data_IF_315185349684
#
_entry.id   IF_315185349684
#
_cell.length_a   1.000
_cell.length_b   1.000
_cell.length_c   1.000
_cell.angle_alpha   90.00
_cell.angle_beta   90.00
_cell.angle_gamma   90.00
#
_symmetry.space_group_name_H-M   'P 1'
#
loop_
_entity.id
_entity.type
_entity.pdbx_description
1 polymer ?
#
# COMPACT_ATOMS: atom_id res chain seq x y z
N UNK A 1 2.48 -15.26 13.07
CA UNK A 1 1.46 -16.67 13.49
C UNK A 1 -0.18 -16.65 14.05
N UNK A 2 -0.52 -15.45 15.17
CA UNK A 2 -1.66 -14.89 15.30
C UNK A 2 -2.70 -14.96 14.22
N UNK A 3 -2.33 -14.11 13.51
CA UNK A 3 -3.18 -13.67 12.34
C UNK A 3 -3.67 -14.92 11.30
N UNK A 4 -2.78 -15.81 11.57
CA UNK A 4 -3.34 -17.14 10.15
C UNK A 4 -3.46 -17.87 11.17
N UNK A 5 -3.39 -18.28 12.70
CA UNK A 5 -3.97 -19.18 13.46
C UNK A 5 -5.36 -18.79 14.09
N UNK A 6 -5.67 -17.98 13.92
CA UNK A 6 -7.57 -17.46 14.47
C UNK A 6 -8.45 -17.84 13.45
N UNK A 7 -8.43 -17.84 12.26
CA UNK A 7 -9.16 -18.66 11.40
C UNK A 7 -9.43 -20.42 11.56
N UNK A 8 -8.22 -20.34 11.27
CA UNK A 8 -7.84 -22.07 11.17
C UNK A 8 -8.66 -22.78 12.91
N UNK A 9 -8.44 -21.87 14.12
CA UNK A 9 -8.95 -21.93 15.37
C UNK A 9 -10.92 -22.13 15.21
N UNK A 10 -11.13 -20.46 14.24
CA UNK A 10 -12.59 -20.89 14.13
C UNK A 10 -12.85 -21.81 13.18
N UNK A 11 -12.54 -22.38 12.10
CA UNK A 11 -12.75 -23.41 11.12
C UNK A 11 -13.03 -24.83 11.53
N UNK A 12 -12.06 -25.55 12.62
CA UNK A 12 -11.78 -26.76 13.26
C UNK A 12 -13.06 -26.60 14.56
N UNK A 13 -12.98 -25.46 15.25
CA UNK A 13 -14.51 -25.42 16.44
C UNK A 13 -15.87 -25.32 16.05
N UNK A 14 -16.18 -25.66 17.18
CA UNK A 14 -17.74 -26.24 17.49
C UNK A 14 -18.68 -25.29 18.44
N UNK A 15 -17.98 -24.24 18.65
CA UNK A 15 -18.69 -23.36 19.62
C UNK A 15 -18.26 -23.84 20.80
N UNK A 16 -17.50 -24.23 21.32
CA UNK A 16 -16.94 -24.52 22.52
C UNK A 16 -15.80 -23.90 22.63
N UNK A 17 -14.49 -24.48 22.97
CA UNK A 17 -13.68 -23.66 24.16
C UNK A 17 -12.84 -23.44 23.06
N UNK A 18 -12.63 -24.12 21.87
CA UNK A 18 -11.63 -23.94 20.33
C UNK A 18 -12.30 -22.39 19.59
N UNK A 19 -13.45 -22.28 19.58
CA UNK A 19 -14.08 -21.30 18.93
C UNK A 19 -14.09 -20.36 19.92
N UNK A 20 -13.99 -20.48 21.17
CA UNK A 20 -14.36 -19.19 21.88
C UNK A 20 -12.42 -18.71 22.32
N UNK A 21 -11.32 -19.41 22.30
CA UNK A 21 -10.40 -18.93 22.17
C UNK A 21 -10.21 -18.22 20.80
N UNK A 22 -10.97 -18.97 19.57
CA UNK A 22 -10.17 -18.28 18.51
C UNK A 22 -11.05 -17.24 18.51
N UNK A 23 -12.37 -16.75 18.62
CA UNK A 23 -13.05 -15.22 18.99
C UNK A 23 -12.46 -14.72 19.63
N UNK A 24 -11.79 -14.64 20.78
CA UNK A 24 -10.95 -13.67 22.00
C UNK A 24 -9.69 -13.47 21.34
N UNK A 25 -9.23 -14.30 20.26
CA UNK A 25 -8.10 -13.42 19.80
C UNK A 25 -8.08 -12.85 18.48
N UNK A 26 -9.20 -13.60 18.35
CA UNK A 26 -9.98 -12.14 16.59
C UNK A 26 -10.13 -10.79 17.39
N UNK A 27 -10.79 -11.08 18.48
CA UNK A 27 -10.92 -9.45 19.04
C UNK A 27 -10.12 -8.52 19.55
N UNK A 28 -8.65 -9.63 20.13
CA UNK A 28 -7.77 -9.07 20.69
C UNK A 28 -7.06 -8.63 19.43
N UNK A 29 -7.00 -8.49 18.18
CA UNK A 29 -6.30 -8.70 17.32
C UNK A 29 -6.99 -7.81 16.58
N UNK A 30 -8.27 -7.83 16.23
CA UNK A 30 -8.81 -6.48 15.79
C UNK A 30 -8.97 -5.18 16.46
N UNK A 31 -9.11 -5.51 18.06
CA UNK A 31 -8.80 -4.19 18.46
C UNK A 31 -7.69 -3.49 18.89
N UNK A 32 -6.50 -4.24 18.95
CA UNK A 32 -5.26 -3.97 18.56
C UNK A 32 -4.87 -3.29 17.53
N UNK A 33 -5.33 -3.31 16.07
CA UNK A 33 -5.85 -2.74 14.66
C UNK A 33 -6.33 -1.37 14.75
N UNK A 34 -7.36 -1.76 15.42
CA UNK A 34 -8.18 -0.33 15.96
C UNK A 34 -7.71 1.01 16.73
N UNK A 35 -6.77 0.38 17.28
CA UNK A 35 -6.11 1.18 18.53
C UNK A 35 -4.91 1.83 18.22
N UNK A 36 -4.55 1.54 16.95
CA UNK A 36 -2.79 1.90 16.71
C UNK A 36 -2.93 2.73 15.33
N UNK A 37 -4.07 2.54 14.60
CA UNK A 37 -4.37 3.11 13.09
C UNK A 37 -4.91 4.01 12.92
N UNK A 38 -4.95 5.33 12.96
CA UNK A 38 -6.04 6.35 13.00
C UNK A 38 -6.09 7.09 11.05
N UNK A 39 -4.93 6.15 10.71
CA UNK A 39 -4.66 6.48 8.94
C UNK A 39 -5.55 5.27 7.81
N UNK A 40 -6.77 5.93 7.33
CA UNK A 40 -7.12 4.74 6.18
C UNK A 40 -7.72 3.79 5.68
N UNK A 41 -7.76 3.08 7.11
CA UNK A 41 -7.95 1.52 7.14
C UNK A 41 -9.41 1.75 6.95
N UNK A 42 -10.12 0.78 6.22
CA UNK A 42 -11.93 0.76 6.45
C UNK A 42 -12.01 -0.08 7.94
N UNK A 43 -12.10 1.10 8.89
CA UNK A 43 -12.56 0.54 10.19
C UNK A 43 -14.11 -0.22 10.05
N UNK A 44 -15.30 0.41 8.91
CA UNK A 44 -16.09 -0.69 8.86
C UNK A 44 -16.05 -1.86 8.66
N UNK A 45 -14.74 -2.54 7.82
CA UNK A 45 -14.20 -3.81 7.53
C UNK A 45 -13.73 -4.42 8.99
N UNK A 46 -12.94 -3.68 9.47
CA UNK A 46 -12.40 -4.35 10.72
C UNK A 46 -13.65 -4.73 11.77
N UNK A 47 -14.35 -3.75 11.65
CA UNK A 47 -15.90 -4.39 12.74
C UNK A 47 -17.03 -5.53 12.00
N UNK A 48 -17.10 -5.60 10.63
CA UNK A 48 -17.55 -6.34 10.05
C UNK A 48 -16.99 -7.72 10.16
N UNK A 49 -15.90 -7.73 10.23
CA UNK A 49 -14.99 -9.33 10.53
C UNK A 49 -14.87 -9.49 12.03
N UNK A 50 -15.14 -8.77 12.88
CA UNK A 50 -15.32 -8.89 14.65
C UNK A 50 -17.00 -9.78 14.54
N UNK A 51 -17.59 -8.96 13.28
CA UNK A 51 -18.98 -9.58 13.67
C UNK A 51 -19.38 -10.26 12.62
N UNK A 52 -18.83 -10.61 11.73
CA UNK A 52 -18.91 -11.93 11.22
C UNK A 52 -17.98 -12.87 11.74
N UNK A 53 -17.36 -13.09 12.59
CA UNK A 53 -16.64 -14.38 13.04
C UNK A 53 -17.82 -14.32 14.45
N UNK A 54 -18.37 -13.52 15.03
CA UNK A 54 -19.40 -13.97 16.26
C UNK A 54 -20.98 -14.52 15.71
N UNK A 55 -21.24 -13.75 14.56
CA UNK A 55 -22.10 -14.80 14.18
C UNK A 55 -22.02 -15.80 13.37
N UNK A 56 -21.22 -16.44 12.57
CA UNK A 56 -20.73 -17.61 12.10
C UNK A 56 -20.65 -18.36 12.96
N UNK A 57 -19.41 -18.47 13.76
CA UNK A 57 -18.62 -19.49 14.15
C UNK A 57 -18.98 -18.88 16.05
N UNK A 58 -20.09 -18.39 16.48
CA UNK A 58 -20.55 -17.77 17.77
C UNK A 58 -21.71 -18.41 17.88
N UNK A 59 -22.89 -17.57 17.02
CA UNK A 59 -23.99 -17.89 16.89
C UNK A 59 -24.71 -19.25 16.18
N UNK A 60 -24.05 -19.44 15.35
CA UNK A 60 -24.11 -20.29 14.15
C UNK A 60 -23.17 -21.32 13.81
N UNK A 61 -22.44 -21.95 15.20
CA UNK A 61 -21.43 -22.97 15.06
C UNK A 61 -21.76 -24.19 14.12
N UNK A 62 -22.79 -24.34 14.17
CA UNK A 62 -23.45 -25.53 13.16
C UNK A 62 -23.58 -25.04 11.48
N UNK A 63 -23.52 -24.06 11.33
CA UNK A 63 -23.21 -23.78 9.81
C UNK A 63 -21.80 -24.73 8.97
N UNK A 64 -22.14 -25.03 8.12
CA UNK A 64 -20.71 -25.71 7.60
C UNK A 64 -20.74 -24.65 6.12
N UNK A 65 -19.59 -24.72 5.48
CA UNK A 65 -19.04 -24.64 4.15
C UNK A 65 -19.49 -25.12 3.59
N UNK A 66 -19.62 -26.55 3.48
CA UNK A 66 -19.79 -27.54 2.35
C UNK A 66 -21.71 -27.51 2.68
N UNK A 67 -22.39 -26.75 3.49
CA UNK A 67 -24.10 -27.04 3.17
C UNK A 67 -24.16 -25.44 2.32
N UNK A 68 -23.14 -24.92 1.59
CA UNK A 68 -23.68 -23.75 0.50
C UNK A 68 -24.41 -24.82 -0.86
N UNK A 69 -25.74 -24.46 -0.78
CA UNK A 69 -26.85 -25.05 -1.02
C UNK A 69 -27.18 -24.15 -2.89
N UNK A 70 -26.22 -23.40 -3.33
CA UNK A 70 -25.78 -22.83 -3.89
C UNK A 70 -24.95 -22.93 -4.88
N UNK A 71 -24.66 -23.96 -6.22
CA UNK A 71 -23.53 -23.55 -6.84
C UNK A 71 -22.56 -22.48 -7.53
N UNK A 72 -23.21 -21.40 -7.91
CA UNK A 72 -23.14 -20.31 -8.11
C UNK A 72 -22.67 -19.88 -6.90
N UNK A 73 -23.32 -19.63 -5.92
CA UNK A 73 -22.65 -18.67 -5.10
C UNK A 73 -20.86 -19.56 -4.23
N UNK A 74 -21.33 -20.92 -4.43
CA UNK A 74 -19.86 -21.52 -4.57
C UNK A 74 -19.08 -20.86 -5.01
N UNK A 75 -19.06 -20.94 -6.70
CA UNK A 75 -18.20 -20.53 -7.50
C UNK A 75 -17.66 -19.22 -7.19
N UNK A 76 -18.50 -18.38 -7.12
CA UNK A 76 -18.39 -16.50 -6.79
C UNK A 76 -17.10 -16.76 -5.37
N UNK A 77 -17.49 -17.59 -4.51
CA UNK A 77 -16.67 -18.08 -3.32
C UNK A 77 -15.10 -17.83 -3.73
N UNK A 78 -15.49 -19.13 -4.23
CA UNK A 78 -14.18 -20.17 -4.96
C UNK A 78 -13.45 -19.03 -5.39
N UNK A 79 -13.98 -18.61 -6.28
CA UNK A 79 -13.08 -17.17 -7.54
C UNK A 79 -12.69 -16.18 -6.31
N UNK A 80 -13.46 -15.14 -5.92
CA UNK A 80 -13.05 -14.40 -5.20
C UNK A 80 -12.34 -15.06 -3.86
N UNK A 81 -12.11 -15.56 -3.39
CA UNK A 81 -11.62 -15.83 -1.71
C UNK A 81 -10.18 -16.34 -1.72
N UNK A 82 -10.11 -17.21 -3.05
CA UNK A 82 -8.82 -18.41 -3.84
C UNK A 82 -8.50 -17.52 -5.34
N UNK A 83 -9.07 -17.60 -6.03
CA UNK A 83 -8.76 -17.07 -7.18
C UNK A 83 -7.99 -16.07 -7.61
N UNK A 84 -9.09 -15.36 -7.10
CA UNK A 84 -8.31 -13.66 -7.44
C UNK A 84 -7.03 -13.59 -6.28
N UNK A 85 -7.23 -13.68 -5.06
CA UNK A 85 -5.74 -13.79 -4.14
C UNK A 85 -4.84 -14.31 -4.79
N UNK A 86 -4.65 -15.59 -5.58
CA UNK A 86 -3.49 -16.26 -5.68
C UNK A 86 -2.94 -15.61 -7.37
N UNK A 87 -3.81 -15.44 -7.81
CA UNK A 87 -3.24 -14.72 -8.92
C UNK A 87 -2.65 -13.62 -8.83
N UNK A 88 -2.99 -12.82 -7.59
CA UNK A 88 -2.61 -11.18 -7.20
C UNK A 88 -1.25 -11.77 -6.73
N UNK A 89 -1.25 -12.81 -5.67
CA UNK A 89 0.06 -13.22 -4.72
C UNK A 89 1.39 -13.56 -5.47
N UNK A 90 0.50 -14.40 -6.94
CA UNK A 90 1.82 -14.99 -8.04
C UNK A 90 2.11 -14.01 -9.19
N UNK A 91 1.21 -12.87 -9.49
CA UNK A 91 1.33 -11.88 -10.78
C UNK A 91 0.56 -10.38 -10.23
N UNK A 92 1.58 -9.82 -9.00
CA UNK A 92 0.90 -8.81 -8.41
C UNK A 92 1.14 -7.45 -9.19
N UNK A 93 1.21 -7.57 -10.29
CA UNK A 93 1.63 -6.49 -11.28
C UNK A 93 0.40 -6.47 -12.46
N UNK A 94 -0.47 -7.64 -11.95
CA UNK A 94 -1.62 -7.85 -12.52
C UNK A 94 -3.23 -7.47 -12.05
N UNK A 95 -2.71 -7.77 -10.30
CA UNK A 95 -3.97 -7.84 -9.62
C UNK A 95 -4.04 -7.06 -8.18
N UNK A 96 -4.30 -6.07 -8.11
CA UNK A 96 -4.06 -4.69 -7.34
C UNK A 96 -3.87 -5.57 -6.03
N UNK A 97 -3.25 -4.74 -4.92
CA UNK A 97 -2.68 -4.94 -3.68
C UNK A 97 -4.35 -5.81 -2.75
N UNK A 98 -5.30 -4.24 -2.98
CA UNK A 98 -6.50 -5.06 -2.32
C UNK A 98 -7.05 -6.47 -2.57
N UNK A 99 -7.77 -6.54 -3.99
CA UNK A 99 -8.31 -7.68 -4.27
C UNK A 99 -7.35 -9.03 -4.10
N UNK A 100 -6.50 -9.11 -4.07
CA UNK A 100 -4.99 -9.35 -3.90
C UNK A 100 -5.11 -10.33 -2.10
N UNK A 101 -5.99 -9.67 -1.13
CA UNK A 101 -5.92 -9.66 0.06
C UNK A 101 -4.41 -9.69 0.30
N UNK A 102 -3.37 -9.38 -0.42
CA UNK A 102 -1.64 -8.97 0.16
C UNK A 102 -1.88 -8.17 1.69
N UNK A 103 -1.02 -8.55 2.36
CA UNK A 103 -0.81 -8.05 3.52
C UNK A 103 -0.06 -6.97 4.07
N UNK A 104 -0.62 -5.93 4.46
CA UNK A 104 -0.25 -4.57 4.94
C UNK A 104 0.89 -4.49 5.35
N UNK A 105 2.00 -4.91 5.36
CA UNK A 105 3.02 -5.26 5.99
C UNK A 105 4.18 -4.14 4.72
N UNK A 106 3.97 -3.39 4.32
CA UNK A 106 4.57 -2.79 3.17
C UNK A 106 5.01 -3.59 1.79
N UNK A 107 4.77 -4.47 1.71
CA UNK A 107 4.87 -5.40 0.65
C UNK A 107 4.22 -5.38 -0.84
N UNK A 108 3.81 -4.26 -1.10
CA UNK A 108 2.97 -3.46 -2.05
C UNK A 108 3.39 -2.77 -2.51
N UNK A 109 3.28 -2.58 -4.13
CA UNK A 109 4.02 -1.46 -5.33
C UNK A 109 3.75 -0.45 -4.62
N UNK A 110 4.88 0.12 -4.91
CA UNK A 110 4.96 1.68 -4.06
C UNK A 110 5.43 3.05 -5.15
N UNK A 111 5.29 3.93 -5.21
CA UNK A 111 6.11 5.00 -6.18
C UNK A 111 6.49 6.30 -5.35
N UNK A 112 7.78 6.97 -5.57
CA UNK A 112 8.51 7.60 -4.80
C UNK A 112 8.32 8.84 -5.96
N UNK A 113 7.64 10.11 -5.40
CA UNK A 113 7.99 11.22 -7.23
C UNK A 113 8.52 12.83 -6.05
N UNK A 114 9.30 12.52 -6.94
CA UNK A 114 10.81 13.73 -6.95
C UNK A 114 10.38 15.23 -7.33
N UNK A 115 9.83 16.46 -6.77
CA UNK A 115 10.28 16.90 -7.48
C UNK A 115 10.62 18.13 -7.33
N UNK A 116 11.71 18.45 -8.44
CA UNK A 116 12.85 19.59 -8.21
C UNK A 116 12.50 20.77 -8.13
N UNK A 117 12.83 21.43 -6.65
CA UNK A 117 12.32 22.77 -6.33
C UNK A 117 11.06 22.94 -5.63
N UNK A 118 10.72 24.10 -6.39
CA UNK A 118 9.08 24.25 -6.24
C UNK A 118 8.46 23.53 -7.59
N UNK A 119 8.66 22.87 -7.99
CA UNK A 119 7.97 22.43 -9.83
C UNK A 119 6.99 21.54 -9.47
N UNK A 120 6.64 20.60 -8.10
CA UNK A 120 4.94 20.11 -7.08
C UNK A 120 3.83 21.83 -7.54
N UNK A 121 4.73 22.84 -7.38
CA UNK A 121 3.51 23.73 -8.00
C UNK A 121 2.76 24.16 -9.06
N UNK A 122 3.47 23.57 -10.20
CA UNK A 122 2.83 22.97 -11.56
C UNK A 122 1.58 22.22 -11.06
N UNK A 123 1.27 21.20 -10.44
CA UNK A 123 0.26 20.39 -10.00
C UNK A 123 -1.23 21.71 -9.77
N UNK A 124 -0.59 22.33 -8.57
CA UNK A 124 -1.80 23.73 -8.46
C UNK A 124 -1.93 24.66 -9.51
N UNK A 125 -0.95 24.34 -10.18
CA UNK A 125 -1.27 25.56 -11.46
C UNK A 125 -2.13 25.19 -12.57
N UNK A 126 -2.22 24.03 -12.78
CA UNK A 126 -2.21 23.54 -14.59
C UNK A 126 -3.21 21.77 -14.20
N UNK A 127 -3.93 21.72 -12.29
CA UNK A 127 -4.45 20.39 -12.91
C UNK A 127 -5.62 20.92 -12.04
N UNK A 128 -6.88 20.69 -12.19
CA UNK A 128 -8.16 20.72 -11.33
C UNK A 128 -7.93 19.26 -10.44
N UNK A 129 -7.62 19.51 -9.17
CA UNK A 129 -7.63 18.52 -8.31
C UNK A 129 -8.03 18.95 -7.01
N UNK A 130 -8.88 17.40 -6.00
CA UNK A 130 -10.03 17.64 -5.25
C UNK A 130 -9.22 18.27 -3.86
N UNK A 131 -8.03 18.27 -3.36
CA UNK A 131 -7.00 18.69 -2.03
C UNK A 131 -6.18 19.80 -3.06
N UNK A 132 -5.61 21.16 -2.49
CA UNK A 132 -4.43 21.54 -2.28
C UNK A 132 -2.90 20.73 -1.98
N UNK A 133 -1.99 21.48 -2.31
CA UNK A 133 -0.71 20.10 -1.58
C UNK A 133 -0.76 20.40 -0.13
N UNK A 134 -0.12 18.92 0.31
CA UNK A 134 -0.23 18.03 1.48
C UNK A 134 0.17 19.34 2.63
N UNK A 135 1.18 19.89 2.33
CA UNK A 135 2.08 20.99 3.21
C UNK A 135 1.06 22.21 3.24
N UNK A 136 0.76 22.96 2.46
CA UNK A 136 -0.48 24.11 2.47
C UNK A 136 -2.10 23.54 3.37
N UNK A 137 -2.21 22.64 3.21
CA UNK A 137 -3.06 21.86 3.97
C UNK A 137 -2.88 22.01 5.17
N UNK A 138 -1.92 21.48 5.64
CA UNK A 138 -1.33 20.95 6.97
C UNK A 138 -0.86 22.67 7.95
N UNK A 139 -0.56 23.42 6.89
CA UNK A 139 0.46 24.69 7.50
C UNK A 139 -1.40 25.38 7.88
N UNK A 140 -2.80 25.52 7.33
CA UNK A 140 -3.52 26.07 8.11
C UNK A 140 -3.71 25.73 9.68
N UNK A 141 -3.49 24.45 10.46
CA UNK A 141 -3.41 24.11 11.47
C UNK A 141 -2.42 23.96 12.13
N UNK A 142 -1.08 23.63 11.42
CA UNK A 142 0.44 23.29 12.50
C UNK A 142 1.38 24.73 11.85
N UNK A 143 1.91 24.86 12.49
CA UNK A 143 3.72 25.34 12.26
C UNK A 143 4.37 24.41 11.42
N UNK A 144 5.29 25.69 10.81
CA UNK A 144 5.94 24.75 9.26
C UNK A 144 6.94 23.26 10.07
N UNK A 145 7.72 23.59 11.64
CA UNK A 145 8.28 22.31 12.05
C UNK A 145 7.55 21.39 12.13
N UNK A 146 6.49 21.27 12.73
CA UNK A 146 5.47 20.46 12.91
C UNK A 146 4.53 19.88 11.65
N UNK A 147 4.64 20.57 10.68
CA UNK A 147 4.11 20.30 9.15
C UNK A 147 4.93 19.46 8.22
N UNK A 148 6.13 19.89 8.45
CA UNK A 148 7.55 18.94 8.00
C UNK A 148 7.93 17.31 8.80
N UNK A 149 7.54 17.40 10.19
CA UNK A 149 7.11 16.48 10.74
C UNK A 149 6.31 15.24 10.24
N UNK A 150 5.18 15.94 10.54
CA UNK A 150 3.91 15.14 9.94
C UNK A 150 4.30 14.65 8.23
N UNK A 151 4.62 15.26 7.38
CA UNK A 151 4.85 14.81 6.56
C UNK A 151 5.94 13.79 6.47
N UNK A 152 7.14 14.38 6.93
CA UNK A 152 8.28 13.16 7.71
C UNK A 152 7.57 11.78 8.20
N UNK A 153 6.49 11.24 8.51
CA UNK A 153 6.08 10.27 8.97
C UNK A 153 5.67 9.25 7.51
N UNK A 154 5.11 9.80 6.76
CA UNK A 154 5.15 9.14 5.90
C UNK A 154 5.95 8.21 5.25
N UNK A 155 6.91 9.11 4.60
CA UNK A 155 8.43 8.68 4.09
C UNK A 155 9.08 7.98 5.58
N UNK A 156 8.99 7.96 6.55
CA UNK A 156 9.55 7.03 8.04
C UNK A 156 9.04 6.08 7.74
N UNK A 157 7.29 5.95 7.39
CA UNK A 157 6.45 4.81 7.44
C UNK A 157 7.04 4.14 5.74
N UNK A 158 6.68 4.49 5.03
CA UNK A 158 7.97 4.06 3.56
C UNK A 158 9.23 3.05 4.15
N UNK A 159 10.12 3.80 5.17
CA UNK A 159 11.52 3.07 5.27
C UNK A 159 11.61 2.12 5.85
N UNK A 160 10.40 1.99 7.49
CA UNK A 160 10.21 1.20 8.28
C UNK A 160 10.11 -0.46 7.58
N UNK A 161 10.01 -0.44 6.49
CA UNK A 161 9.36 -1.57 5.22
C UNK A 161 10.40 -2.00 4.69
N UNK A 162 10.49 -3.04 4.46
CA UNK A 162 11.46 -4.11 3.67
C UNK A 162 11.48 -3.52 2.06
N UNK A 163 10.40 -3.07 1.48
CA UNK A 163 10.26 -2.57 0.45
C UNK A 163 10.78 -1.36 0.44
N UNK A 164 11.06 -0.64 0.99
CA UNK A 164 11.63 1.31 1.59
C UNK A 164 12.70 1.49 1.48
N UNK A 165 13.67 0.00 1.60
CA UNK A 165 14.95 -0.09 1.49
C UNK A 165 15.59 0.03 0.42
N UNK A 166 14.65 -0.21 -0.41
CA UNK A 166 15.02 0.11 -2.25
C UNK A 166 15.33 1.51 -2.24
N UNK A 167 14.86 2.15 -1.85
CA UNK A 167 15.32 3.85 -1.69
C UNK A 167 16.83 3.91 -1.80
N UNK A 168 17.28 3.50 -0.56
CA UNK A 168 18.61 3.79 -0.53
C UNK A 168 19.50 3.74 -2.10
N UNK A 169 19.08 2.47 -2.49
CA UNK A 169 19.86 2.38 -3.62
C UNK A 169 19.11 2.91 -4.94
N UNK A 170 18.14 3.29 -4.65
CA UNK A 170 17.58 3.86 -6.25
C UNK A 170 16.94 5.16 -6.00
N UNK A 171 17.24 6.02 -5.09
CA UNK A 171 17.27 7.95 -5.17
C UNK A 171 18.68 7.73 -5.45
N UNK A 172 20.31 7.33 -5.00
CA UNK A 172 21.14 8.22 -5.68
C UNK A 172 21.05 7.77 -7.34
N UNK A 173 20.30 7.09 -7.48
CA UNK A 173 20.26 6.42 -9.52
C UNK A 173 19.41 7.17 -10.04
N UNK A 174 18.09 7.68 -9.21
CA UNK A 174 17.22 8.25 -10.30
C UNK A 174 17.47 10.18 -9.85
N UNK A 175 17.94 10.60 -9.05
CA UNK A 175 18.85 11.93 -9.07
C UNK A 175 20.11 12.10 -8.27
N UNK A 176 20.87 13.22 -9.23
CA UNK A 176 22.38 13.43 -9.02
C UNK A 176 22.00 13.96 -7.07
N UNK A 177 21.21 14.71 -6.88
CA UNK A 177 21.07 15.44 -5.49
C UNK A 177 19.81 15.19 -5.04
N UNK A 178 19.75 14.68 -3.73
CA UNK A 178 18.31 14.18 -3.28
C UNK A 178 17.67 15.74 -2.84
N UNK A 179 18.75 16.25 -2.01
CA UNK A 179 18.26 17.24 -1.17
C UNK A 179 17.86 18.66 -2.23
N UNK A 180 17.96 18.18 -3.44
CA UNK A 180 16.99 19.27 -4.54
C UNK A 180 15.84 18.81 -4.87
N UNK A 181 15.41 18.36 -4.49
CA UNK A 181 13.64 17.61 -4.53
C UNK A 181 12.88 17.56 -3.18
N UNK A 182 12.07 17.79 -3.66
CA UNK A 182 11.07 17.53 -2.86
C UNK A 182 10.44 16.08 -2.67
N UNK A 183 10.37 14.94 -2.20
CA UNK A 183 10.25 13.61 -1.68
C UNK A 183 8.73 13.26 -1.61
N UNK A 184 7.57 12.95 -2.65
CA UNK A 184 6.47 12.52 -2.03
C UNK A 184 6.09 11.03 -2.23
N UNK A 185 5.64 10.00 -1.29
CA UNK A 185 5.11 9.18 -1.54
C UNK A 185 3.74 8.94 -2.47
N UNK A 186 4.04 8.23 -3.89
CA UNK A 186 2.81 8.22 -4.85
C UNK A 186 1.41 7.90 -4.14
N UNK A 187 1.37 7.67 -2.91
CA UNK A 187 -0.10 7.63 -2.32
C UNK A 187 -0.94 8.91 -2.07
N UNK A 188 0.35 10.33 -1.80
CA UNK A 188 -0.14 11.20 -1.75
C UNK A 188 -0.38 12.10 -2.88
N UNK A 189 0.49 12.16 -3.51
CA UNK A 189 0.16 12.26 -5.02
C UNK A 189 -1.35 11.14 -5.66
N UNK A 190 -1.27 10.52 -5.41
CA UNK A 190 -2.96 9.92 -5.91
C UNK A 190 -4.13 10.19 -5.05
N UNK A 191 -3.92 10.42 -4.35
CA UNK A 191 -4.67 11.28 -3.13
C UNK A 191 -4.94 12.83 -3.22
N UNK A 192 -4.01 13.48 -4.05
CA UNK A 192 -4.26 14.55 -4.28
C UNK A 192 -4.86 15.32 -5.56
N UNK A 193 -4.20 14.22 -6.39
CA UNK A 193 -4.16 14.52 -8.14
C UNK A 193 -5.63 13.55 -8.57
N UNK A 194 -5.88 12.01 -8.33
CA UNK A 194 -7.08 11.67 -8.48
C UNK A 194 -8.25 11.59 -7.05
N UNK A 195 -8.01 12.17 -6.19
CA UNK A 195 -8.94 12.16 -5.29
C UNK A 195 -9.25 10.96 -4.68
N UNK A 196 -8.60 10.20 -4.91
CA UNK A 196 -8.51 8.32 -4.09
C UNK A 196 -6.85 7.98 -3.96
N UNK A 197 -6.68 7.13 -2.69
CA UNK A 197 -5.45 6.62 -2.89
C UNK A 197 -5.95 5.11 -2.19
N UNK A 198 -5.24 3.95 -1.97
CA UNK A 198 -5.44 2.91 -1.39
C UNK A 198 -4.46 2.04 -0.77
N UNK A 199 -3.37 2.55 -0.90
CA UNK A 199 -2.04 1.69 -0.98
C UNK A 199 -1.67 0.46 -1.81
N UNK A 200 -1.84 1.20 -3.35
CA UNK A 200 -2.29 0.71 -4.56
C UNK A 200 -1.20 1.40 -5.45
N UNK A 201 0.04 1.36 -6.05
CA UNK A 201 0.52 2.17 -6.41
C UNK A 201 0.69 1.73 -7.94
N UNK A 202 -0.73 0.30 -8.86
CA UNK A 202 -1.18 1.14 -10.12
C UNK A 202 -2.04 1.96 -10.34
N UNK A 203 -2.27 2.90 -8.96
CA UNK A 203 -3.20 3.93 -9.15
C UNK A 203 -1.59 5.12 -9.61
N UNK A 204 -0.78 5.60 -8.84
CA UNK A 204 0.63 6.40 -9.29
C UNK A 204 1.42 5.79 -9.83
N UNK A 205 1.67 5.14 -10.52
CA UNK A 205 2.36 4.69 -11.78
C UNK A 205 2.89 5.39 -13.06
N UNK A 206 3.57 4.78 -14.12
CA UNK A 206 3.52 5.44 -15.66
C UNK A 206 2.85 6.25 -15.82
N UNK A 207 0.86 5.84 -15.96
CA UNK A 207 -0.08 5.97 -16.63
C UNK A 207 -0.55 7.37 -15.78
N UNK A 208 0.03 7.26 -14.15
CA UNK A 208 -0.93 8.91 -13.39
C UNK A 208 0.18 10.09 -13.90
N UNK A 209 1.73 9.30 -13.92
CA UNK A 209 2.75 10.28 -14.73
C UNK A 209 2.77 11.28 -15.75
N UNK A 210 2.48 10.21 -17.22
CA UNK A 210 2.11 10.21 -18.29
C UNK A 210 0.72 11.66 -18.45
N UNK A 211 -0.14 11.18 -17.72
CA UNK A 211 -1.46 11.95 -17.70
C UNK A 211 -0.65 13.29 -17.19
N UNK A 212 -0.20 13.49 -15.88
CA UNK A 212 0.36 14.56 -15.06
C UNK A 212 1.18 15.35 -15.94
N UNK A 213 2.26 14.46 -16.82
CA UNK A 213 2.86 15.57 -17.60
C UNK A 213 2.36 16.28 -18.51
N UNK A 214 1.57 15.54 -19.27
CA UNK A 214 0.42 15.98 -20.66
C UNK A 214 -0.22 17.07 -20.08
N UNK A 215 -0.38 17.59 -18.95
CA UNK A 215 -0.86 18.65 -18.36
C UNK A 215 0.12 20.08 -17.76
N UNK A 216 0.99 19.76 -16.94
CA UNK A 216 1.57 20.22 -16.22
C UNK A 216 3.31 20.69 -17.21
N UNK A 217 3.41 19.75 -18.41
CA UNK A 217 4.77 20.12 -18.68
C UNK A 217 5.96 19.77 -18.08
N UNK A 218 6.62 18.99 -17.07
CA UNK A 218 7.56 19.09 -16.47
C UNK A 218 8.76 19.18 -17.56
N UNK A 219 10.44 20.05 -17.34
CA UNK A 219 11.06 19.79 -17.95
C UNK A 219 12.27 18.19 -17.17
N UNK A 220 13.22 18.13 -18.35
CA UNK A 220 14.14 16.89 -18.23
C UNK A 220 14.40 17.02 -16.77
N UNK A 221 14.23 16.34 -16.16
CA UNK A 221 14.81 15.89 -14.56
C UNK A 221 14.18 16.75 -13.11
N UNK A 222 13.10 17.52 -14.00
CA UNK A 222 12.38 18.49 -13.09
C UNK A 222 11.31 17.58 -12.49
N UNK A 223 10.90 16.43 -13.08
CA UNK A 223 9.76 15.20 -11.97
C UNK A 223 10.66 13.85 -12.43
N UNK A 224 10.85 13.13 -11.41
CA UNK A 224 11.63 12.34 -11.47
C UNK A 224 10.75 10.91 -10.45
N UNK A 225 10.23 9.89 -10.88
CA UNK A 225 9.12 8.68 -9.85
C UNK A 225 10.24 7.73 -10.02
N UNK A 226 10.73 7.20 -8.91
CA UNK A 226 10.79 5.94 -8.45
C UNK A 226 9.92 4.49 -8.43
N UNK A 227 9.66 3.76 -9.20
CA UNK A 227 8.59 2.88 -9.15
C UNK A 227 9.12 1.73 -8.78
N UNK A 228 8.24 0.89 -7.63
CA UNK A 228 8.80 -0.72 -7.25
C UNK A 228 7.45 -1.27 -7.22
N UNK A 229 7.38 -2.46 -7.33
CA UNK A 229 6.84 -3.30 -7.46
C UNK A 229 7.05 -4.38 -6.46
N UNK A 230 5.23 -4.91 -6.16
CA UNK A 230 5.59 -6.13 -5.26
C UNK A 230 5.97 -6.97 -5.62
N UNK A 231 6.46 -7.76 -4.49
CA UNK A 231 7.43 -9.22 -5.04
C UNK A 231 6.43 -10.68 -5.35
N UNK A 232 6.64 -10.92 -6.05
CA UNK A 232 5.71 -12.04 -6.69
C UNK A 232 5.86 -13.28 -5.43
N UNK A 233 5.09 -13.97 -5.20
CA UNK A 233 5.08 -15.08 -4.25
C UNK A 233 6.58 -16.10 -4.93
N UNK A 234 7.40 -16.51 -3.88
CA UNK A 234 8.34 -17.14 -4.88
C UNK A 234 9.27 -17.20 -5.36
N UNK A 235 9.40 -15.73 -5.45
CA UNK A 235 10.13 -15.05 -5.91
C UNK A 235 11.30 -14.05 -5.36
N UNK A 236 12.83 -14.58 -5.48
CA UNK A 236 13.90 -13.46 -4.49
C UNK A 236 14.38 -12.08 -5.02
N UNK A 237 13.36 -11.18 -5.86
CA UNK A 237 13.85 -9.86 -6.49
C UNK A 237 12.51 -9.10 -6.51
N UNK A 238 12.89 -7.70 -6.33
CA UNK A 238 11.93 -6.83 -6.76
C UNK A 238 12.05 -6.00 -7.98
N UNK A 239 11.11 -6.23 -8.98
CA UNK A 239 11.51 -5.06 -9.84
C UNK A 239 10.60 -3.36 -9.69
N UNK A 240 12.01 -3.04 -10.52
CA UNK A 240 11.90 -1.32 -10.05
C UNK A 240 12.07 -0.53 -11.74
N UNK A 241 11.31 0.81 -12.00
CA UNK A 241 11.23 1.39 -12.44
C UNK A 241 11.97 2.31 -12.53
N UNK A 242 12.79 3.89 -12.90
CA UNK A 242 12.76 5.16 -13.09
C UNK A 242 12.61 5.64 -13.79
N UNK A 243 11.42 6.80 -13.67
CA UNK A 243 10.56 7.38 -14.85
C UNK A 243 10.86 8.38 -14.58
N UNK A 244 11.44 9.15 -15.70
CA UNK A 244 11.42 11.01 -16.01
C UNK A 244 9.78 11.28 -16.70
N UNK A 245 9.18 12.41 -16.05
CA UNK A 245 8.05 12.80 -16.87
C UNK A 245 8.12 12.96 -18.35
N UNK A 246 9.69 13.70 -18.69
CA UNK A 246 9.82 14.43 -20.04
C UNK A 246 10.57 13.14 -20.71
N UNK A 247 11.29 12.46 -20.57
CA UNK A 247 12.47 11.67 -20.98
C UNK A 247 11.46 10.15 -21.02
N UNK A 248 10.94 10.12 -19.88
CA UNK A 248 10.06 8.29 -19.77
C UNK A 248 10.93 7.76 -19.40
N UNK A 249 11.14 6.27 -19.25
CA UNK A 249 12.14 5.23 -18.86
C UNK A 249 13.44 5.80 -19.03
N UNK A 250 13.95 5.61 -17.75
CA UNK A 250 15.52 5.83 -17.69
C UNK A 250 15.79 4.81 -17.56
N UNK A 251 15.62 3.94 -16.67
CA UNK A 251 16.35 2.86 -15.41
C UNK A 251 15.55 2.05 -15.56
N UNK A 252 15.52 0.33 -16.06
CA UNK A 252 14.75 -0.95 -15.30
C UNK A 252 15.66 -1.37 -14.76
N UNK A 253 14.88 -2.48 -13.72
CA UNK A 253 16.33 -3.48 -12.73
C UNK A 253 15.05 -4.28 -12.04
N UNK A 254 16.31 -5.13 -11.36
CA UNK A 254 15.65 -5.85 -10.13
C UNK A 254 16.28 -5.82 -8.93
N UNK A 255 15.88 -6.03 -8.26
CA UNK A 255 17.03 -5.70 -6.33
C UNK A 255 16.75 -7.13 -6.12
N UNK A 256 18.28 -7.95 -5.23
CA UNK A 256 17.66 -9.04 -4.61
C UNK A 256 17.17 -8.80 -3.03
N UNK A 257 16.20 -9.24 -2.86
CA UNK A 257 15.60 -9.28 -1.48
C UNK A 257 16.78 -9.53 -0.24
N UNK A 258 17.54 -10.68 -0.45
CA UNK A 258 18.61 -10.76 0.53
C UNK A 258 19.60 -9.49 1.13
N UNK A 259 19.73 -8.76 -0.26
CA UNK A 259 20.64 -7.43 -0.24
C UNK A 259 19.55 -6.80 0.59
N UNK A 260 18.65 -6.65 0.73
CA UNK A 260 17.18 -5.29 0.85
C UNK A 260 17.28 -6.15 2.77
N UNK A 261 17.58 -6.88 2.75
CA UNK A 261 17.33 -7.70 4.00
C UNK A 261 18.40 -7.45 5.27
N UNK A 262 19.35 -7.17 4.03
CA UNK A 262 20.90 -7.02 4.86
C UNK A 262 21.16 -5.66 5.21
N UNK A 263 19.98 -4.53 4.82
CA UNK A 263 20.56 -2.99 4.91
C UNK A 263 19.79 -2.69 6.29
N UNK A 264 20.26 -1.52 6.91
CA UNK A 264 19.52 -1.19 7.91
C UNK A 264 18.20 -0.43 7.35
N UNK A 265 16.80 0.19 8.33
CA UNK A 265 16.12 0.90 7.42
C UNK A 265 16.09 2.44 7.21
N UNK A 266 17.35 2.90 7.79
CA UNK A 266 18.11 3.96 7.71
C UNK A 266 19.88 3.95 7.13
N UNK A 267 19.87 5.27 6.10
CA UNK A 267 21.27 5.31 6.08
C UNK A 267 21.87 5.63 7.28
N UNK A 268 22.82 5.07 7.78
CA UNK A 268 24.15 5.23 8.04
C UNK A 268 25.36 6.35 8.05
#
# INVERSE_FOLDING_TARGET
ALELGVPLLLLIGDGGPVTTAGLVLMFMLHGYITSNIPMGVPIEWNLVMVYGACFLFGAHPEVSLLELGSPPVAALLVFTLVFVPLVGNLAPARVSFLPSMRYYAGNWAFSVWLFRDESYRKLDRHLTKPAPWTADQLERFYDRPTTVGLMSMVVGFRLMHLHGRALHGLLPRAVANVDEYEWVDGELVAGMVLGWNFGDAHLHDERLLEAVQARCGFDEGELRCVMVESQPLGQTTLRYRIVDARHGLVERGELDIQELLARDPWPS
#
